data_IF_767185580970
#
_entry.id   IF_767185580970
#
_cell.length_a   1.000
_cell.length_b   1.000
_cell.length_c   1.000
_cell.angle_alpha   90.00
_cell.angle_beta   90.00
_cell.angle_gamma   90.00
#
_symmetry.space_group_name_H-M   'P 1'
#
loop_
_entity.id
_entity.type
_entity.pdbx_description
1 polymer ?
#
# COMPACT_ATOMS: atom_id res chain seq x y z
N UNK A 1 52.56 -16.61 -19.88
CA UNK A 1 52.01 -15.86 -20.85
C UNK A 1 50.71 -15.01 -20.60
N UNK A 2 50.78 -13.92 -19.87
CA UNK A 2 49.69 -12.71 -19.82
C UNK A 2 48.65 -12.37 -20.64
N UNK A 3 47.88 -13.23 -20.52
CA UNK A 3 46.62 -12.37 -21.18
C UNK A 3 46.53 -11.06 -21.17
N UNK A 4 46.43 -10.41 -22.93
CA UNK A 4 46.17 -9.15 -23.10
C UNK A 4 44.71 -8.59 -23.34
N UNK A 5 43.98 -9.46 -23.67
CA UNK A 5 42.08 -8.93 -24.10
C UNK A 5 41.93 -7.93 -23.05
N UNK A 6 42.17 -8.09 -21.77
CA UNK A 6 40.96 -7.35 -21.00
C UNK A 6 41.42 -6.05 -21.18
N UNK A 7 42.21 -5.26 -21.69
CA UNK A 7 42.95 -3.54 -21.49
C UNK A 7 41.76 -2.94 -23.00
N UNK A 8 42.14 -4.19 -23.73
CA UNK A 8 41.01 -3.51 -25.37
C UNK A 8 39.45 -3.62 -24.93
N UNK A 9 38.93 -4.85 -23.87
CA UNK A 9 37.79 -4.33 -23.41
C UNK A 9 37.52 -2.95 -22.64
N UNK A 10 38.53 -3.05 -21.97
CA UNK A 10 38.26 -1.91 -20.66
C UNK A 10 38.21 -0.72 -21.38
N UNK A 11 39.19 -0.27 -22.46
CA UNK A 11 38.91 0.75 -23.25
C UNK A 11 37.86 1.08 -24.01
N UNK A 12 37.11 0.26 -24.74
CA UNK A 12 36.12 -0.06 -25.42
C UNK A 12 34.95 -0.23 -24.43
N UNK A 13 34.35 -0.14 -23.18
CA UNK A 13 33.72 -0.15 -22.20
C UNK A 13 33.34 1.48 -21.60
N UNK A 14 34.65 1.84 -21.31
CA UNK A 14 34.90 3.30 -21.04
C UNK A 14 34.19 4.12 -22.23
N UNK A 15 34.46 3.75 -23.49
CA UNK A 15 34.27 4.77 -24.37
C UNK A 15 32.97 4.78 -25.05
N UNK A 16 31.94 3.73 -24.49
CA UNK A 16 30.89 3.13 -24.94
C UNK A 16 30.52 3.94 -23.42
N UNK A 17 30.33 3.94 -21.87
CA UNK A 17 29.85 4.57 -21.14
C UNK A 17 29.96 6.02 -21.71
N UNK A 18 30.92 6.33 -21.82
CA UNK A 18 31.38 8.38 -21.77
C UNK A 18 30.09 8.74 -22.72
N UNK A 19 30.03 7.47 -23.90
CA UNK A 19 28.94 7.81 -25.45
C UNK A 19 27.34 7.63 -24.32
N UNK A 20 27.54 6.81 -23.84
CA UNK A 20 25.92 6.79 -23.30
C UNK A 20 25.71 8.32 -22.44
N UNK A 21 26.74 8.54 -21.58
CA UNK A 21 26.55 10.18 -20.73
C UNK A 21 26.40 11.34 -21.55
N UNK A 22 27.17 11.23 -22.36
CA UNK A 22 27.47 12.44 -23.63
C UNK A 22 25.94 12.29 -24.20
N UNK A 23 25.31 11.12 -24.98
CA UNK A 23 24.12 11.30 -25.12
C UNK A 23 22.75 11.89 -24.39
N UNK A 24 22.91 11.20 -22.75
CA UNK A 24 21.89 11.70 -22.00
C UNK A 24 22.23 13.06 -21.65
N UNK A 25 23.80 13.98 -21.66
CA UNK A 25 23.66 14.83 -21.23
C UNK A 25 22.84 15.84 -22.35
N UNK A 26 23.59 15.31 -23.68
CA UNK A 26 22.70 16.49 -24.85
C UNK A 26 21.27 16.17 -24.90
N UNK A 27 20.43 14.63 -24.35
CA UNK A 27 19.33 14.54 -24.19
C UNK A 27 18.31 15.55 -23.31
N UNK A 28 19.51 15.87 -21.67
CA UNK A 28 18.96 17.01 -20.85
C UNK A 28 19.26 17.99 -21.03
N UNK A 29 19.90 18.43 -21.93
CA UNK A 29 20.07 20.22 -22.46
C UNK A 29 18.73 20.71 -23.51
N UNK A 30 18.15 19.73 -23.79
CA UNK A 30 17.35 19.73 -24.81
C UNK A 30 15.87 20.49 -24.43
N UNK A 31 15.11 21.26 -25.05
CA UNK A 31 14.02 22.43 -24.32
C UNK A 31 12.40 20.89 -23.98
N UNK A 32 11.78 21.09 -23.03
CA UNK A 32 10.69 19.50 -22.81
C UNK A 32 10.13 19.34 -23.81
N UNK A 33 9.64 20.96 -24.44
CA UNK A 33 9.18 20.55 -26.04
C UNK A 33 9.20 20.25 -27.36
N UNK A 34 10.70 19.90 -27.18
CA UNK A 34 11.35 19.04 -28.10
C UNK A 34 11.64 18.08 -27.35
N UNK A 35 10.55 16.89 -26.38
CA UNK A 35 11.04 15.79 -25.91
C UNK A 35 12.42 15.17 -25.29
N UNK A 36 13.26 16.49 -24.74
CA UNK A 36 14.21 16.32 -24.08
C UNK A 36 13.90 16.98 -22.93
N UNK A 37 14.99 17.12 -21.99
CA UNK A 37 15.10 18.09 -20.91
C UNK A 37 15.30 16.77 -19.20
N UNK A 38 15.00 17.39 -17.96
CA UNK A 38 15.38 16.60 -16.90
C UNK A 38 14.07 16.42 -16.68
N UNK A 39 14.23 15.10 -16.47
CA UNK A 39 12.75 14.10 -15.74
C UNK A 39 12.86 14.43 -14.22
N UNK A 40 12.25 16.07 -13.54
CA UNK A 40 12.04 16.63 -12.33
C UNK A 40 10.54 16.54 -12.28
N UNK A 41 9.95 16.36 -11.29
CA UNK A 41 8.92 16.52 -10.64
C UNK A 41 8.89 17.46 -9.45
N UNK A 42 8.41 18.83 -9.96
CA UNK A 42 8.33 20.12 -8.82
C UNK A 42 7.82 19.53 -7.45
N UNK A 43 7.98 18.64 -7.07
CA UNK A 43 7.56 18.20 -5.52
C UNK A 43 7.46 19.71 -4.46
N UNK A 44 6.48 19.89 -3.49
CA UNK A 44 4.83 19.46 -3.77
C UNK A 44 3.99 20.11 -4.49
N UNK A 45 4.57 21.11 -5.44
CA UNK A 45 3.56 21.67 -6.52
C UNK A 45 3.17 20.34 -7.28
N UNK A 46 4.39 20.02 -8.13
CA UNK A 46 3.53 19.14 -8.61
C UNK A 46 4.04 17.50 -8.12
N UNK A 47 2.54 16.72 -8.30
CA UNK A 47 2.68 15.36 -7.88
C UNK A 47 2.34 14.15 -9.05
N UNK A 48 3.16 13.28 -9.27
CA UNK A 48 2.68 12.02 -9.43
C UNK A 48 1.82 11.47 -9.59
N UNK A 49 0.41 11.05 -9.97
CA UNK A 49 -1.05 10.23 -9.53
C UNK A 49 -0.06 8.58 -8.47
N UNK A 50 -0.07 8.23 -7.97
CA UNK A 50 0.93 6.66 -7.48
C UNK A 50 -0.32 5.85 -8.16
N UNK A 51 0.31 4.84 -8.39
CA UNK A 51 -0.44 3.53 -9.62
C UNK A 51 -1.66 2.97 -8.14
N UNK A 52 -2.42 2.76 -9.27
CA UNK A 52 -3.58 1.94 -8.65
C UNK A 52 -3.05 0.95 -7.75
N UNK A 53 -2.76 0.39 -7.88
CA UNK A 53 -1.88 -0.51 -6.98
C UNK A 53 -0.73 -0.31 -5.90
N UNK A 54 -0.75 0.71 -5.54
CA UNK A 54 0.23 1.18 -4.27
C UNK A 54 -0.21 1.04 -3.37
N UNK A 55 0.95 0.66 -2.83
CA UNK A 55 0.97 0.55 -1.39
C UNK A 55 1.04 2.00 -0.52
N UNK A 56 0.22 2.29 -0.06
CA UNK A 56 0.18 3.29 0.68
C UNK A 56 -0.05 3.43 2.03
N UNK A 57 -0.91 4.17 3.00
CA UNK A 57 -1.75 3.51 4.23
C UNK A 57 -2.72 2.70 4.43
N UNK A 58 -2.61 1.82 5.04
CA UNK A 58 -4.16 1.30 5.44
C UNK A 58 -5.58 1.77 5.37
N UNK A 59 -6.81 1.44 5.62
CA UNK A 59 -7.55 2.23 5.40
C UNK A 59 -8.78 0.65 5.72
N UNK A 60 -9.58 1.24 7.13
CA UNK A 60 -10.62 0.37 7.88
C UNK A 60 -12.03 0.66 7.79
N UNK A 61 -12.59 -0.33 6.83
CA UNK A 61 -13.78 -0.54 7.00
C UNK A 61 -14.79 -1.03 8.10
N UNK A 62 -14.91 -0.67 9.25
CA UNK A 62 -15.47 -0.72 10.55
C UNK A 62 -16.56 -1.63 10.13
N UNK A 63 -17.36 -1.50 9.37
CA UNK A 63 -18.40 -2.27 9.35
C UNK A 63 -18.68 -3.75 9.20
N UNK A 64 -17.45 -4.40 8.27
CA UNK A 64 -16.85 -5.47 7.53
C UNK A 64 -16.23 -6.47 8.70
N UNK A 65 -15.64 -5.47 9.88
CA UNK A 65 -14.66 -5.88 10.95
C UNK A 65 -15.20 -6.79 11.69
N UNK A 66 -14.81 -8.01 11.99
CA UNK A 66 -15.87 -9.03 12.89
C UNK A 66 -14.88 -8.96 14.12
N UNK A 67 -13.97 -8.51 14.08
CA UNK A 67 -12.75 -8.58 15.31
C UNK A 67 -12.45 -9.93 15.52
N UNK A 68 -11.84 -10.70 14.13
CA UNK A 68 -11.48 -11.95 14.21
C UNK A 68 -10.23 -12.11 14.88
N UNK A 69 -9.08 -11.35 14.95
CA UNK A 69 -7.68 -11.30 15.17
C UNK A 69 -6.96 -11.96 13.89
N UNK A 70 -7.25 -11.82 13.43
CA UNK A 70 -6.54 -12.87 12.02
C UNK A 70 -5.33 -11.87 11.62
N UNK A 71 -5.32 -10.69 11.36
CA UNK A 71 -4.59 -9.39 10.59
C UNK A 71 -3.74 -9.28 11.97
N UNK A 72 -3.93 -9.21 13.19
CA UNK A 72 -3.21 -8.93 14.36
C UNK A 72 -2.19 -9.97 14.68
N UNK A 73 -2.57 -11.49 14.56
CA UNK A 73 -1.67 -12.44 14.63
C UNK A 73 -1.12 -12.87 13.60
N UNK A 74 -0.97 -12.32 12.40
CA UNK A 74 -0.86 -12.71 11.59
C UNK A 74 0.53 -11.68 10.67
N UNK A 75 0.44 -10.25 11.37
CA UNK A 75 1.32 -9.13 11.57
C UNK A 75 2.98 -9.40 12.29
N UNK A 76 3.82 -9.60 11.25
CA UNK A 76 5.19 -9.62 11.55
C UNK A 76 5.94 -8.61 12.76
N UNK A 77 5.26 -7.58 12.64
CA UNK A 77 5.71 -6.29 13.59
C UNK A 77 4.68 -5.83 14.89
N UNK A 78 3.76 -6.96 14.59
CA UNK A 78 2.74 -6.44 16.01
C UNK A 78 2.17 -5.26 16.29
N UNK A 79 1.88 -4.38 14.72
CA UNK A 79 1.85 -3.16 15.35
C UNK A 79 0.14 -2.95 14.97
N UNK A 80 -0.54 -4.15 15.00
CA UNK A 80 -1.97 -4.06 15.02
C UNK A 80 -2.98 -3.81 16.33
N UNK A 81 -2.97 -2.97 16.68
CA UNK A 81 -3.88 -3.35 18.54
C UNK A 81 -5.32 -3.64 18.23
N UNK A 82 -6.06 -4.70 18.73
CA UNK A 82 -7.82 -4.50 18.50
C UNK A 82 -8.30 -5.18 20.14
N UNK A 83 -8.99 -4.63 20.42
CA UNK A 83 -9.49 -4.65 21.44
C UNK A 83 -11.67 -4.68 21.23
N UNK A 84 -11.96 -5.66 21.88
CA UNK A 84 -13.77 -5.95 21.52
C UNK A 84 -14.20 -6.58 22.28
N UNK A 85 -15.67 -6.68 22.61
CA UNK A 85 -16.72 -6.49 23.56
C UNK A 85 -17.70 -7.63 22.41
N UNK A 86 -18.24 -8.60 23.36
CA UNK A 86 -19.67 -9.88 23.15
C UNK A 86 -20.60 -9.11 23.10
N UNK A 87 -21.67 -8.38 22.09
CA UNK A 87 -22.84 -8.08 22.09
C UNK A 87 -23.70 -9.33 21.85
N UNK A 88 -24.79 -8.92 21.92
CA UNK A 88 -26.52 -10.10 21.80
C UNK A 88 -26.81 -9.04 20.22
N UNK A 89 -26.85 -9.48 19.17
CA UNK A 89 -27.72 -8.43 18.28
C UNK A 89 -29.04 -9.79 17.84
N UNK A 90 -29.47 -9.16 16.84
CA UNK A 90 -31.42 -9.78 16.66
C UNK A 90 -30.77 -10.84 15.83
N UNK A 91 -31.56 -11.97 15.85
CA UNK A 91 -31.70 -13.48 15.21
C UNK A 91 -31.65 -12.43 12.96
N UNK A 92 -30.95 -13.25 12.88
CA UNK A 92 -31.30 -13.06 11.24
C UNK A 92 -32.55 -13.23 10.21
N UNK A 93 -33.18 -14.65 11.47
CA UNK A 93 -34.53 -14.52 10.44
C UNK A 93 -35.57 -14.62 11.85
N UNK A 94 -36.70 -14.24 11.78
CA UNK A 94 -37.80 -14.38 12.40
C UNK A 94 -38.05 -15.67 13.44
N UNK A 95 -38.22 -15.25 14.74
CA UNK A 95 -38.21 -16.41 15.84
C UNK A 95 -37.06 -17.20 15.63
N UNK A 96 -35.95 -16.28 15.13
CA UNK A 96 -34.48 -17.14 15.72
C UNK A 96 -33.58 -16.84 16.85
N UNK A 97 -32.58 -17.97 17.79
CA UNK A 97 -32.22 -17.51 18.46
C UNK A 97 -31.53 -16.24 18.72
N UNK A 98 -30.89 -15.07 19.88
CA UNK A 98 -30.01 -14.33 19.40
C UNK A 98 -28.46 -14.20 19.28
N UNK A 99 -28.24 -13.93 18.18
CA UNK A 99 -26.56 -14.25 18.08
C UNK A 99 -25.52 -13.52 18.96
N UNK A 100 -24.00 -14.22 19.48
CA UNK A 100 -23.36 -13.79 19.32
C UNK A 100 -22.35 -12.80 18.93
N UNK A 101 -22.65 -11.47 18.54
CA UNK A 101 -21.27 -10.61 17.82
C UNK A 101 -20.44 -10.02 18.59
N UNK A 102 -19.05 -10.05 17.94
CA UNK A 102 -17.67 -8.57 18.46
C UNK A 102 -18.33 -7.96 17.61
N UNK A 103 -18.50 -6.36 18.70
CA UNK A 103 -18.17 -5.26 17.89
C UNK A 103 -16.63 -4.70 18.77
N UNK A 104 -15.96 -4.05 17.74
CA UNK A 104 -14.81 -3.29 17.72
C UNK A 104 -14.62 -2.60 18.84
N UNK A 105 -13.73 -2.20 19.91
CA UNK A 105 -14.21 -1.22 20.34
C UNK A 105 -12.84 -0.55 20.27
N UNK A 106 -11.54 -1.05 20.35
CA UNK A 106 -10.48 -0.52 19.51
C UNK A 106 -10.17 -1.29 18.62
N UNK A 107 -9.23 -0.38 17.20
CA UNK A 107 -8.88 -0.94 16.34
C UNK A 107 -7.89 -0.07 15.86
N UNK A 108 -6.18 -0.24 16.40
CA UNK A 108 -5.25 0.83 15.97
C UNK A 108 -3.93 0.29 15.22
N UNK A 109 -3.34 1.08 14.43
CA UNK A 109 -2.06 0.38 14.09
C UNK A 109 -1.58 1.48 14.13
N UNK A 110 0.18 0.91 14.21
CA UNK A 110 1.38 1.52 14.79
C UNK A 110 1.83 1.62 13.46
N UNK A 111 2.10 2.98 12.67
CA UNK A 111 2.48 2.89 11.57
C UNK A 111 4.17 3.62 12.05
N UNK A 112 4.94 3.61 13.26
CA UNK A 112 6.50 3.88 13.40
C UNK A 112 6.86 2.47 13.12
N UNK A 113 5.72 1.45 13.94
CA UNK A 113 6.42 -0.16 13.32
C UNK A 113 6.09 -0.71 12.36
N UNK A 114 4.67 -0.37 11.53
CA UNK A 114 4.44 -0.90 10.34
C UNK A 114 5.28 -1.06 9.28
N UNK A 115 5.69 -2.29 8.36
CA UNK A 115 6.56 -2.19 6.97
C UNK A 115 5.57 -2.28 6.63
N UNK A 116 4.73 -2.56 5.85
CA UNK A 116 3.51 -2.15 5.06
C UNK A 116 3.77 -3.38 4.28
N UNK A 117 3.78 -4.32 4.65
CA UNK A 117 3.92 -5.91 3.76
C UNK A 117 2.67 -6.21 3.21
N UNK A 118 1.68 -6.32 4.01
CA UNK A 118 0.20 -6.51 3.28
C UNK A 118 -0.50 -6.96 3.80
N UNK A 119 0.19 -7.99 4.27
CA UNK A 119 -0.64 -9.06 5.19
C UNK A 119 -1.36 -9.16 5.76
N UNK A 120 -1.99 -8.15 6.48
CA UNK A 120 -3.26 -7.92 7.21
C UNK A 120 -4.41 -7.44 6.25
N UNK A 121 -3.86 -7.05 4.99
CA UNK A 121 -5.27 -6.75 3.86
C UNK A 121 -5.26 -8.18 3.52
N UNK A 122 -4.47 -9.03 3.02
CA UNK A 122 -4.36 -10.69 2.15
C UNK A 122 -5.11 -11.69 3.38
N UNK A 123 -5.18 -11.43 4.44
CA UNK A 123 -5.32 -12.57 5.44
C UNK A 123 -7.10 -12.27 5.72
N UNK A 124 -7.77 -11.20 5.86
CA UNK A 124 -9.15 -10.69 5.82
C UNK A 124 -9.74 -11.33 5.47
N UNK A 125 -10.61 -12.20 5.91
CA UNK A 125 -11.80 -12.87 4.98
C UNK A 125 -12.84 -12.00 4.93
N UNK A 126 -12.84 -10.65 5.65
CA UNK A 126 -14.31 -10.15 5.42
C UNK A 126 -14.26 -8.43 4.86
N UNK A 127 -12.94 -8.48 4.11
CA UNK A 127 -13.04 -6.83 3.32
C UNK A 127 -12.88 -6.08 4.20
N UNK A 128 -12.48 -6.21 5.46
CA UNK A 128 -12.04 -4.82 6.36
C UNK A 128 -11.21 -4.30 5.62
N UNK A 129 -9.75 -3.88 5.75
CA UNK A 129 -9.05 -3.58 5.49
C UNK A 129 -8.64 -3.67 3.93
N UNK A 130 -7.98 -2.13 3.31
CA UNK A 130 -8.02 -1.82 2.20
C UNK A 130 -6.60 -0.99 2.16
N UNK A 131 -6.26 -0.92 0.67
CA UNK A 131 -4.58 -0.05 0.25
C UNK A 131 -5.57 1.21 0.09
N UNK A 132 -5.45 2.56 1.19
CA UNK A 132 -5.06 3.64 0.28
C UNK A 132 -4.10 4.45 -0.38
N UNK A 133 -3.66 4.71 -1.80
CA UNK A 133 -2.50 4.98 -2.12
C UNK A 133 -2.04 6.83 -0.93
N UNK A 134 -2.71 6.67 0.04
CA UNK A 134 -2.39 8.13 0.28
C UNK A 134 -0.68 7.80 1.37
N UNK A 135 0.34 8.17 1.16
CA UNK A 135 1.58 7.97 2.04
C UNK A 135 2.13 9.20 2.78
N UNK A 136 1.58 10.49 2.82
CA UNK A 136 1.84 11.95 3.21
C UNK A 136 1.14 12.18 4.85
N UNK A 137 1.34 11.18 5.48
CA UNK A 137 1.21 11.05 7.02
C UNK A 137 2.23 11.79 8.45
N UNK A 138 3.52 11.74 8.11
CA UNK A 138 4.35 12.49 8.30
C UNK A 138 3.38 13.50 9.75
N UNK A 139 4.27 12.57 10.95
CA UNK A 139 4.25 13.57 12.52
C UNK A 139 5.37 13.81 13.08
N UNK A 140 5.43 14.86 13.81
CA UNK A 140 6.35 15.63 14.62
C UNK A 140 6.67 14.94 15.78
N UNK A 141 5.32 13.86 16.19
CA UNK A 141 5.62 12.84 17.43
C UNK A 141 5.16 11.80 17.12
N UNK A 142 6.21 10.66 17.47
CA UNK A 142 5.96 9.19 17.02
C UNK A 142 4.27 8.65 17.52
N UNK A 143 4.05 9.04 18.97
CA UNK A 143 2.78 8.80 19.34
C UNK A 143 1.44 8.78 18.34
N UNK A 144 1.86 10.18 17.54
CA UNK A 144 0.46 10.57 16.64
C UNK A 144 0.51 9.48 15.26
N UNK A 145 1.52 8.33 15.24
CA UNK A 145 2.18 7.32 13.99
C UNK A 145 0.61 6.40 14.96
N UNK A 146 -0.10 6.30 15.50
CA UNK A 146 -0.61 5.54 16.53
C UNK A 146 -2.00 5.79 15.52
N UNK A 147 -2.63 4.82 14.48
CA UNK A 147 -4.03 5.24 14.00
C UNK A 147 -4.83 4.39 14.29
N UNK A 148 -5.81 5.44 14.76
CA UNK A 148 -7.31 4.73 15.50
C UNK A 148 -8.23 4.09 14.11
N UNK A 149 -9.26 3.79 15.37
CA UNK A 149 -10.32 3.18 13.94
C UNK A 149 -10.49 4.34 12.96
N UNK A 150 -11.16 5.69 13.63
CA UNK A 150 -11.69 7.00 13.07
C UNK A 150 -10.82 6.94 11.91
N UNK A 151 -9.75 7.46 12.43
CA UNK A 151 -8.35 8.01 11.21
C UNK A 151 -8.53 7.10 10.05
N UNK A 152 -8.51 5.76 10.67
CA UNK A 152 -8.33 4.89 9.69
C UNK A 152 -9.28 4.48 8.27
N UNK A 153 -10.69 4.82 9.27
CA UNK A 153 -12.24 4.91 8.32
C UNK A 153 -11.36 5.79 7.39
N UNK A 154 -11.25 7.30 7.76
CA UNK A 154 -11.32 8.53 6.98
C UNK A 154 -10.32 8.01 5.77
N UNK A 155 -9.43 6.98 5.69
CA UNK A 155 -8.44 6.36 4.74
C UNK A 155 -9.47 5.95 3.64
N UNK A 156 -11.15 5.51 4.01
CA UNK A 156 -11.60 4.92 3.11
C UNK A 156 -11.80 5.61 2.35
N UNK A 157 -12.36 6.82 2.04
CA UNK A 157 -12.44 7.79 1.29
C UNK A 157 -11.65 8.11 -0.02
N UNK A 158 -10.59 7.67 -0.02
CA UNK A 158 -9.13 7.67 -1.11
C UNK A 158 -8.93 6.21 -1.17
N UNK A 159 -9.48 5.19 -0.83
CA UNK A 159 -9.58 3.68 -1.16
C UNK A 159 -9.93 3.85 -3.08
N UNK A 160 -9.03 3.74 -3.99
CA UNK A 160 -9.78 3.14 -5.24
C UNK A 160 -10.47 2.53 -5.39
N UNK A 161 -11.45 2.67 -6.10
CA UNK A 161 -12.55 1.26 -6.80
C UNK A 161 -11.27 0.55 -6.87
N UNK A 162 -12.03 -1.19 -7.09
CA UNK A 162 -11.24 -1.83 -7.47
C UNK A 162 -11.34 -2.41 -8.66
N UNK A 163 -10.00 -2.34 -9.22
CA UNK A 163 -9.94 -2.93 -10.58
C UNK A 163 -10.90 -3.98 -11.61
N UNK A 164 -11.80 -3.83 -12.41
CA UNK A 164 -12.53 -4.53 -13.31
C UNK A 164 -11.87 -5.86 -13.36
N UNK A 165 -12.37 -7.18 -13.02
CA UNK A 165 -12.06 -8.34 -13.17
C UNK A 165 -11.63 -9.08 -14.43
N UNK A 166 -10.80 -9.52 -14.60
CA UNK A 166 -10.49 -10.40 -15.90
C UNK A 166 -11.50 -11.09 -16.34
N UNK A 167 -12.12 -11.25 -17.51
CA UNK A 167 -13.34 -11.73 -18.02
C UNK A 167 -13.10 -13.43 -17.88
N UNK A 168 -13.93 -13.76 -16.59
CA UNK A 168 -13.72 -15.25 -16.43
C UNK A 168 -13.50 -15.31 -14.94
N UNK A 169 -12.79 -14.23 -14.13
CA UNK A 169 -12.52 -14.38 -12.78
C UNK A 169 -13.97 -14.93 -11.88
N UNK A 170 -15.03 -14.00 -11.97
CA UNK A 170 -16.38 -14.25 -11.46
C UNK A 170 -16.81 -15.71 -11.18
N UNK A 171 -16.15 -16.54 -11.97
CA UNK A 171 -16.80 -17.97 -12.01
C UNK A 171 -15.90 -18.89 -10.82
N UNK A 172 -14.81 -18.58 -10.35
CA UNK A 172 -14.06 -18.60 -9.25
C UNK A 172 -14.84 -18.66 -7.67
N UNK A 173 -15.41 -17.69 -7.91
CA UNK A 173 -15.56 -17.40 -6.42
C UNK A 173 -17.15 -17.76 -5.72
N UNK A 174 -17.82 -18.31 -7.02
CA UNK A 174 -18.94 -18.94 -6.28
C UNK A 174 -19.22 -20.89 -6.19
N UNK A 175 -17.91 -20.84 -5.07
CA UNK A 175 -18.08 -21.91 -4.38
C UNK A 175 -18.48 -21.79 -3.10
#
# INVERSE_FOLDING_TARGET
>A
MADKPQVVGLAKGLGVGLGVTLKTLGHTMKPKKLGGGANTVQYPHEKEAPPIRSRGVIALREDNCTSCMLCSRSCPDWCIYIEAHKTLAPPRRAGGAPRKVNIVDRFDIDYALCMYCGICVEVCPFDALFWSPEYEYSEPKIADLLHDKTKLGEWMETVPEAPELEAGADKKCKK
#
